data_IF_398594191355
#
_entry.id   IF_398594191355
#
_cell.length_a   1.000
_cell.length_b   1.000
_cell.length_c   1.000
_cell.angle_alpha   90.00
_cell.angle_beta   90.00
_cell.angle_gamma   90.00
#
_symmetry.space_group_name_H-M   'P 1'
#
loop_
_entity.id
_entity.type
_entity.pdbx_description
1 polymer ?
#
# COMPACT_ATOMS: atom_id res chain seq x y z
N UNK A 1 -24.19 0.24 16.18
CA UNK A 1 -23.39 0.30 16.38
C UNK A 1 -22.84 -0.87 17.20
N UNK A 2 -21.90 -1.90 16.55
CA UNK A 2 -21.44 -2.67 16.83
C UNK A 2 -20.39 -2.78 18.20
N UNK A 3 -19.40 -1.24 17.99
CA UNK A 3 -18.34 -0.77 19.03
C UNK A 3 -19.06 0.55 20.04
N UNK A 4 -19.23 0.47 21.05
CA UNK A 4 -19.42 1.07 22.29
C UNK A 4 -18.33 1.33 22.92
N UNK A 5 -18.24 2.32 22.88
CA UNK A 5 -16.83 3.44 23.56
C UNK A 5 -17.09 3.35 24.89
N UNK A 6 -18.73 3.49 25.62
CA UNK A 6 -19.18 3.81 26.83
C UNK A 6 -18.45 2.36 27.93
N UNK A 7 -18.38 1.68 26.86
CA UNK A 7 -18.21 0.12 27.86
C UNK A 7 -16.35 0.04 28.52
N UNK A 8 -15.72 1.17 27.78
CA UNK A 8 -14.11 0.81 27.72
C UNK A 8 -13.77 1.71 29.28
N UNK A 9 -13.34 1.14 30.22
CA UNK A 9 -12.75 1.76 31.40
C UNK A 9 -11.87 2.75 30.99
N UNK A 10 -11.77 4.19 30.56
CA UNK A 10 -11.04 4.67 29.93
C UNK A 10 -9.82 5.22 31.04
N UNK A 11 -10.55 5.31 32.24
CA UNK A 11 -9.15 6.09 33.71
C UNK A 11 -8.75 4.98 33.89
N UNK A 12 -8.73 3.72 33.91
CA UNK A 12 -7.92 2.55 34.22
C UNK A 12 -6.61 2.59 32.61
N UNK A 13 -7.09 3.18 31.65
CA UNK A 13 -6.41 2.65 30.73
C UNK A 13 -5.52 4.04 30.49
N UNK A 14 -5.34 5.11 31.41
CA UNK A 14 -4.81 6.61 31.11
C UNK A 14 -3.68 6.10 31.61
N UNK A 15 -3.08 5.97 32.50
CA UNK A 15 -2.01 5.76 33.32
C UNK A 15 -0.49 4.71 32.12
N UNK A 16 -1.08 3.78 31.71
CA UNK A 16 -0.58 2.90 30.58
C UNK A 16 -0.58 3.54 29.25
N UNK A 17 -1.40 4.37 28.71
CA UNK A 17 -1.27 5.19 27.57
C UNK A 17 -0.41 6.18 27.90
N UNK A 18 0.06 6.77 28.67
CA UNK A 18 0.80 7.42 28.83
C UNK A 18 2.20 7.19 29.29
N UNK A 19 2.54 6.03 29.71
CA UNK A 19 3.74 5.32 29.64
C UNK A 19 4.09 5.35 28.34
N UNK A 20 3.14 4.27 27.50
CA UNK A 20 3.66 3.71 26.24
C UNK A 20 3.65 5.07 25.31
N UNK A 21 3.53 6.46 25.48
CA UNK A 21 3.48 7.38 24.81
C UNK A 21 4.67 8.18 25.13
N UNK A 22 5.25 8.59 26.66
CA UNK A 22 6.48 8.80 26.99
C UNK A 22 7.33 8.09 25.96
N UNK A 23 7.19 6.38 26.17
CA UNK A 23 8.44 5.68 25.86
C UNK A 23 8.45 5.99 23.99
N UNK A 24 7.37 5.83 23.33
CA UNK A 24 7.61 6.45 21.58
C UNK A 24 8.07 8.01 21.57
N UNK A 25 7.59 8.60 22.35
CA UNK A 25 8.21 10.11 22.47
C UNK A 25 10.11 9.82 22.53
N UNK A 26 10.06 9.57 23.39
CA UNK A 26 11.38 9.00 23.69
C UNK A 26 12.29 8.15 22.46
N UNK A 27 11.52 7.40 21.78
CA UNK A 27 12.23 6.45 21.07
C UNK A 27 12.46 7.41 19.76
N UNK A 28 11.63 8.56 19.44
CA UNK A 28 11.49 9.21 18.62
C UNK A 28 12.74 10.25 18.38
N UNK A 29 12.35 11.20 19.47
CA UNK A 29 13.69 11.66 19.65
C UNK A 29 15.06 11.17 19.67
N UNK A 30 15.21 9.91 20.20
CA UNK A 30 16.56 9.67 19.71
C UNK A 30 16.61 8.89 18.89
N UNK A 31 15.72 8.54 17.69
CA UNK A 31 15.93 8.21 16.47
C UNK A 31 16.10 9.46 15.33
N UNK A 32 15.55 10.66 15.41
CA UNK A 32 16.10 11.75 15.45
C UNK A 32 16.75 12.28 14.99
N UNK A 33 17.71 12.14 16.11
CA UNK A 33 19.11 12.48 16.67
C UNK A 33 20.61 11.72 16.32
N UNK A 34 19.78 10.27 15.59
CA UNK A 34 20.64 9.39 15.65
C UNK A 34 21.42 8.99 13.85
N UNK A 35 22.59 9.11 13.64
CA UNK A 35 23.44 8.86 12.75
C UNK A 35 22.43 8.08 11.48
N UNK A 36 21.78 6.87 11.89
CA UNK A 36 21.08 6.00 11.77
C UNK A 36 20.08 6.15 11.34
N UNK A 37 19.23 7.15 11.56
CA UNK A 37 17.57 7.52 11.58
C UNK A 37 17.20 6.82 10.50
N UNK A 38 17.99 6.77 8.83
CA UNK A 38 16.81 6.30 7.54
C UNK A 38 17.23 4.63 7.67
N UNK A 39 18.52 4.07 7.77
CA UNK A 39 18.46 2.91 8.00
C UNK A 39 17.76 2.35 9.11
N UNK A 40 17.00 2.59 10.27
CA UNK A 40 16.11 2.49 11.10
C UNK A 40 15.10 2.16 10.65
N UNK A 41 14.35 2.98 9.75
CA UNK A 41 13.40 3.71 9.04
C UNK A 41 12.94 2.40 8.33
N UNK A 42 14.11 2.21 7.22
CA UNK A 42 14.30 1.18 6.17
C UNK A 42 13.82 -0.40 6.51
N UNK A 43 14.18 -0.53 8.29
CA UNK A 43 14.39 -1.82 8.40
C UNK A 43 13.09 -2.58 9.37
N UNK A 44 12.42 -0.90 10.17
CA UNK A 44 11.54 -1.01 10.79
C UNK A 44 10.17 -1.47 10.22
N UNK A 45 10.00 -1.14 8.37
CA UNK A 45 8.86 -1.07 7.45
C UNK A 45 8.85 -2.71 7.21
N UNK A 46 10.05 -3.26 7.23
CA UNK A 46 9.77 -4.74 6.71
C UNK A 46 9.22 -5.77 7.99
N UNK A 47 10.36 -5.35 9.22
CA UNK A 47 9.94 -6.07 10.48
C UNK A 47 8.66 -5.67 10.97
N UNK A 48 7.87 -4.65 10.54
CA UNK A 48 6.68 -4.10 10.84
C UNK A 48 5.61 -5.03 9.70
N UNK A 49 5.89 -5.23 8.69
CA UNK A 49 5.02 -5.88 7.55
C UNK A 49 5.29 -7.64 8.19
N UNK A 50 6.00 -8.36 8.66
CA UNK A 50 6.61 -9.48 9.14
C UNK A 50 5.18 -9.54 10.46
N UNK A 51 5.58 -8.57 11.37
CA UNK A 51 5.15 -8.67 12.79
C UNK A 51 3.65 -8.52 12.48
N UNK A 52 2.98 -8.06 11.07
CA UNK A 52 1.53 -8.11 10.50
C UNK A 52 1.17 -9.48 10.10
N UNK A 53 2.12 -9.81 9.20
CA UNK A 53 1.63 -11.16 8.97
C UNK A 53 1.96 -12.42 9.69
N UNK A 54 2.72 -12.40 10.75
CA UNK A 54 2.69 -13.17 12.31
C UNK A 54 1.39 -12.80 12.96
N UNK A 55 0.80 -11.34 12.89
CA UNK A 55 -0.46 -11.58 13.88
C UNK A 55 -2.10 -12.11 12.80
N UNK A 56 -1.61 -12.19 11.62
CA UNK A 56 -2.86 -13.01 10.50
C UNK A 56 -2.43 -14.52 11.05
N UNK A 57 -1.82 -14.59 11.02
CA UNK A 57 -1.13 -16.30 11.21
C UNK A 57 -0.34 -16.72 10.27
N UNK A 58 0.18 -15.72 9.41
CA UNK A 58 0.86 -16.35 8.23
C UNK A 58 2.32 -15.77 8.74
N UNK A 59 3.56 -16.70 8.55
CA UNK A 59 4.47 -16.80 8.18
C UNK A 59 5.18 -16.30 7.05
N UNK A 60 5.86 -15.36 6.97
CA UNK A 60 7.27 -14.69 5.82
C UNK A 60 8.62 -14.14 6.32
N UNK A 61 9.63 -14.71 5.44
CA UNK A 61 10.62 -14.35 6.03
C UNK A 61 11.51 -13.27 5.62
N UNK A 62 11.97 -12.64 6.49
CA UNK A 62 12.38 -11.72 6.35
C UNK A 62 13.58 -10.98 5.11
N UNK A 63 13.85 -12.63 4.77
CA UNK A 63 15.16 -12.30 3.42
C UNK A 63 14.56 -11.96 2.15
N UNK A 64 13.64 -13.33 1.98
CA UNK A 64 12.80 -13.73 0.98
C UNK A 64 11.75 -11.92 0.49
N UNK A 65 11.34 -11.60 1.77
CA UNK A 65 10.38 -9.87 1.62
C UNK A 65 11.16 -8.88 1.13
N UNK A 66 12.71 -8.84 1.35
CA UNK A 66 13.90 -8.13 1.20
C UNK A 66 13.95 -8.25 -0.10
N UNK A 67 14.69 -9.63 -0.78
CA UNK A 67 14.54 -10.06 -2.05
C UNK A 67 13.36 -9.45 -2.97
N UNK A 68 12.10 -9.91 -2.92
CA UNK A 68 11.21 -9.59 -3.17
C UNK A 68 10.56 -7.88 -3.88
N UNK A 69 10.94 -7.07 -2.72
CA UNK A 69 10.79 -5.36 -2.49
C UNK A 69 12.12 -5.40 -3.62
N UNK A 70 13.43 -5.87 -3.49
CA UNK A 70 14.66 -5.31 -4.60
C UNK A 70 14.16 -6.27 -5.77
N UNK A 71 13.06 -7.12 -6.53
CA UNK A 71 13.07 -7.74 -7.55
C UNK A 71 14.36 -8.80 -8.10
N UNK A 72 14.68 -9.40 -6.93
CA UNK A 72 15.81 -9.89 -6.96
C UNK A 72 15.46 -11.62 -6.78
N UNK A 73 14.51 -11.64 -6.35
CA UNK A 73 13.18 -12.82 -6.60
C UNK A 73 13.28 -13.66 -7.47
N UNK A 74 13.96 -15.35 -7.39
CA UNK A 74 14.54 -16.36 -8.08
C UNK A 74 12.82 -16.97 -8.59
N UNK A 75 11.83 -17.04 -7.65
CA UNK A 75 10.74 -17.78 -7.59
C UNK A 75 9.92 -16.63 -7.56
N UNK A 76 8.57 -17.72 -8.09
CA UNK A 76 7.26 -16.50 -8.10
C UNK A 76 6.57 -16.33 -6.84
N UNK A 77 6.09 -15.10 -6.34
CA UNK A 77 5.89 -14.97 -5.08
C UNK A 77 4.38 -15.92 -4.53
N UNK A 78 4.31 -15.87 -3.64
CA UNK A 78 3.44 -16.89 -2.81
C UNK A 78 2.27 -15.58 -2.30
N UNK A 79 0.67 -16.14 -1.73
CA UNK A 79 -0.01 -15.16 -1.56
C UNK A 79 0.72 -14.31 -0.29
N UNK A 80 1.07 -15.29 0.66
CA UNK A 80 1.56 -14.30 2.11
C UNK A 80 2.81 -13.79 1.99
N UNK A 81 3.55 -13.72 0.56
CA UNK A 81 4.67 -13.09 -0.30
C UNK A 81 4.13 -11.34 -0.70
N UNK A 82 3.14 -11.54 -1.12
CA UNK A 82 2.43 -10.80 -2.11
C UNK A 82 1.80 -9.89 -1.09
N UNK A 83 0.71 -10.38 0.07
CA UNK A 83 0.16 -9.81 1.20
C UNK A 83 1.37 -8.72 2.07
N UNK A 84 2.35 -9.58 2.27
CA UNK A 84 3.12 -8.80 3.28
C UNK A 84 3.74 -7.59 1.96
N UNK A 85 4.48 -7.95 1.10
CA UNK A 85 4.77 -6.45 0.43
C UNK A 85 3.55 -5.36 0.41
N UNK A 86 2.41 -6.01 0.11
CA UNK A 86 1.07 -4.87 0.25
C UNK A 86 1.31 -3.31 1.42
N UNK A 87 1.37 -4.96 2.29
CA UNK A 87 1.63 -4.03 3.75
C UNK A 87 2.85 -2.99 3.76
N UNK A 88 4.00 -3.75 3.95
CA UNK A 88 5.36 -2.88 3.35
C UNK A 88 4.90 -1.74 2.71
N UNK A 89 4.30 -1.53 1.27
CA UNK A 89 4.23 -0.67 0.17
C UNK A 89 3.16 0.53 0.71
N UNK A 90 2.22 0.06 1.60
CA UNK A 90 1.18 0.55 1.99
C UNK A 90 1.97 1.75 3.84
N UNK A 91 2.66 0.94 3.87
CA UNK A 91 3.63 1.68 5.35
C UNK A 91 4.30 2.95 5.01
N UNK A 92 4.99 2.20 3.45
CA UNK A 92 6.30 3.76 2.99
C UNK A 92 4.96 4.69 2.34
N UNK A 93 4.22 4.45 1.74
CA UNK A 93 2.77 5.25 1.15
C UNK A 93 2.73 6.46 2.13
N UNK A 94 2.33 6.13 3.74
CA UNK A 94 1.22 6.39 4.56
C UNK A 94 2.53 7.47 5.02
N UNK A 95 4.03 7.26 4.76
CA UNK A 95 5.08 8.11 5.23
C UNK A 95 5.56 9.44 4.18
N UNK A 96 5.58 8.73 3.29
CA UNK A 96 5.79 9.61 1.78
C UNK A 96 4.67 10.62 1.79
N UNK A 97 3.73 10.55 2.72
CA UNK A 97 2.19 11.34 2.44
C UNK A 97 2.60 12.81 3.78
N UNK A 98 1.55 13.64 3.73
CA UNK A 98 1.76 14.38 5.04
C UNK A 98 1.00 13.75 5.61
N UNK A 99 1.32 14.39 7.06
CA UNK A 99 0.13 13.58 8.23
C UNK A 99 -1.53 13.74 8.21
N UNK A 100 -1.76 12.40 8.42
CA UNK A 100 -3.51 12.74 8.17
C UNK A 100 -4.10 12.35 6.66
N UNK A 101 -2.84 11.66 6.25
CA UNK A 101 -3.20 11.55 4.97
C UNK A 101 -4.32 10.73 4.33
N UNK A 102 -3.90 9.17 5.00
CA UNK A 102 -4.02 8.19 5.61
C UNK A 102 -5.29 8.20 5.58
N UNK A 103 -5.85 9.06 6.35
CA UNK A 103 -7.04 9.64 7.08
C UNK A 103 -8.19 10.35 5.97
N UNK A 104 -7.63 10.43 4.99
CA UNK A 104 -7.94 11.16 3.91
C UNK A 104 -8.65 10.27 2.89
N UNK A 105 -10.55 11.04 2.36
CA UNK A 105 -11.20 9.36 1.44
C UNK A 105 -10.13 9.50 -0.10
N UNK A 106 -9.25 10.41 -0.54
CA UNK A 106 -8.53 9.74 -1.60
C UNK A 106 -7.17 9.10 -0.68
N UNK A 107 -6.71 8.87 0.19
CA UNK A 107 -5.85 8.33 0.89
C UNK A 107 -6.27 7.33 1.41
N UNK A 108 -7.57 6.84 2.11
CA UNK A 108 -8.18 5.71 2.36
C UNK A 108 -8.67 4.64 0.99
N UNK A 109 -8.77 5.60 0.00
CA UNK A 109 -8.87 4.53 -1.16
C UNK A 109 -7.98 4.04 -1.79
N UNK A 110 -6.64 5.08 -1.80
CA UNK A 110 -5.42 4.46 -2.08
C UNK A 110 -5.30 2.99 -1.57
N UNK A 111 -5.20 3.24 -0.21
CA UNK A 111 -4.74 1.81 0.97
C UNK A 111 -5.58 0.92 0.86
N UNK A 112 -6.97 0.91 0.40
CA UNK A 112 -8.26 -0.01 0.01
C UNK A 112 -7.59 -0.91 -1.00
N UNK A 113 -6.69 -0.47 -2.20
CA UNK A 113 -6.77 -0.55 -2.96
C UNK A 113 -7.73 -0.42 -4.52
N UNK A 114 -8.47 0.65 -4.16
CA UNK A 114 -9.62 0.56 -5.07
C UNK A 114 -8.97 2.40 -5.60
N UNK A 115 -7.99 3.04 -5.56
CA UNK A 115 -7.41 3.79 -6.76
C UNK A 115 -6.78 3.12 -7.36
N UNK A 116 -6.70 3.07 -8.92
CA UNK A 116 -6.36 3.03 -10.05
C UNK A 116 -4.68 3.12 -9.55
N UNK A 117 -4.05 2.62 -10.36
CA UNK A 117 -2.43 2.82 -10.31
C UNK A 117 -2.12 4.46 -11.12
N UNK A 118 -2.00 5.15 -9.94
CA UNK A 118 -1.33 6.46 -10.33
C UNK A 118 0.07 6.12 -10.31
N UNK A 119 0.62 5.95 -11.50
CA UNK A 119 2.11 5.56 -12.07
C UNK A 119 2.54 6.09 -10.66
N UNK A 120 3.65 5.06 -10.05
CA UNK A 120 4.66 6.05 -9.33
C UNK A 120 5.99 5.95 -10.64
N UNK A 121 6.53 7.17 -10.86
CA UNK A 121 7.25 7.12 -11.88
C UNK A 121 8.43 6.06 -11.27
N UNK A 122 8.40 5.02 -12.28
CA UNK A 122 9.56 4.00 -12.47
C UNK A 122 10.51 4.79 -12.54
N UNK A 123 11.42 3.92 -11.18
CA UNK A 123 12.76 4.40 -11.94
C UNK A 123 13.43 4.30 -13.12
N UNK A 124 14.29 5.09 -13.77
CA UNK A 124 14.70 4.91 -15.05
C UNK A 124 15.64 3.80 -15.17
N UNK A 125 15.02 2.85 -15.78
CA UNK A 125 15.64 1.69 -16.53
C UNK A 125 17.24 2.19 -17.24
N UNK A 126 18.08 1.89 -16.13
CA UNK A 126 19.37 2.13 -16.85
C UNK A 126 20.00 0.95 -18.09
N UNK A 127 19.36 1.10 -19.25
CA UNK A 127 19.96 0.09 -20.16
C UNK A 127 21.19 0.00 -20.53
N UNK A 128 22.12 -1.32 -20.14
CA UNK A 128 23.45 -1.36 -20.33
C UNK A 128 23.81 -1.14 -21.52
N UNK A 129 24.49 -0.41 -21.85
CA UNK A 129 25.38 0.19 -22.77
C UNK A 129 26.11 -0.99 -23.55
N UNK A 130 25.60 -1.38 -24.47
CA UNK A 130 26.39 -2.39 -25.27
C UNK A 130 26.96 -1.73 -26.35
N UNK A 131 27.99 -1.07 -26.11
CA UNK A 131 29.17 -0.68 -27.07
C UNK A 131 29.63 -1.61 -28.14
N UNK A 132 28.84 -2.72 -29.34
CA UNK A 132 29.27 -2.80 -30.26
C UNK A 132 29.88 -2.20 -31.49
N UNK A 133 31.19 -1.97 -31.73
CA UNK A 133 31.62 -1.92 -33.14
C UNK A 133 31.71 -2.80 -33.80
N UNK A 134 31.24 -3.06 -35.13
CA UNK A 134 31.32 -3.99 -36.38
C UNK A 134 30.49 -3.21 -37.30
N UNK A 135 31.37 -2.65 -37.94
CA UNK A 135 31.25 -2.49 -39.59
C UNK A 135 31.03 -3.57 -40.35
N UNK A 136 30.07 -3.96 -40.61
CA UNK A 136 30.30 -4.59 -42.44
C UNK A 136 28.61 -4.47 -43.23
N UNK A 137 28.79 -3.68 -43.97
CA UNK A 137 28.29 -3.59 -45.53
C UNK A 137 27.24 -4.56 -45.71
N UNK A 138 26.12 -3.99 -46.72
CA UNK A 138 25.29 -4.63 -47.56
C UNK A 138 24.21 -5.78 -47.47
N UNK A 139 22.79 -5.37 -47.89
CA UNK A 139 22.19 -5.74 -48.28
C UNK A 139 20.26 -6.29 -47.63
N UNK A 140 19.54 -5.85 -48.08
CA UNK A 140 17.84 -5.78 -48.24
C UNK A 140 17.67 -7.13 -47.10
N UNK A 141 16.99 -6.12 -45.80
CA UNK A 141 15.98 -5.91 -45.23
C UNK A 141 15.20 -5.23 -44.20
N UNK A 142 15.46 -4.18 -44.50
CA UNK A 142 14.81 -2.65 -43.86
C UNK A 142 13.21 -2.82 -43.64
N UNK A 143 12.22 -4.22 -44.46
CA UNK A 143 11.26 -3.54 -44.50
C UNK A 143 10.18 -5.10 -43.62
N UNK A 144 10.83 -5.56 -42.63
CA UNK A 144 9.95 -6.29 -41.77
C UNK A 144 10.29 -5.66 -40.13
N UNK A 145 10.87 -4.68 -39.75
CA UNK A 145 10.79 -3.90 -38.51
C UNK A 145 10.02 -2.89 -38.51
N UNK A 146 9.97 -2.39 -39.40
CA UNK A 146 9.38 -1.12 -39.63
C UNK A 146 7.63 -1.26 -39.65
N UNK A 147 7.57 -2.34 -40.10
CA UNK A 147 6.29 -2.80 -39.87
C UNK A 147 5.64 -3.07 -38.43
N UNK A 148 6.76 -4.10 -37.38
CA UNK A 148 6.54 -4.07 -36.62
C UNK A 148 6.71 -2.59 -35.55
N UNK A 149 7.70 -1.42 -35.52
CA UNK A 149 7.36 -0.73 -35.00
C UNK A 149 6.18 0.23 -35.47
N UNK A 150 5.42 0.02 -36.65
CA UNK A 150 4.16 1.04 -37.12
C UNK A 150 2.83 0.01 -36.13
N UNK A 151 3.06 -1.11 -35.84
CA UNK A 151 2.27 -1.94 -35.20
C UNK A 151 2.24 -1.39 -33.59
N UNK A 152 3.54 -1.48 -33.37
CA UNK A 152 3.33 -0.97 -31.94
C UNK A 152 3.02 1.13 -31.74
N UNK A 153 3.44 1.38 -32.39
CA UNK A 153 3.12 2.85 -32.25
C UNK A 153 1.26 3.17 -32.76
N UNK A 154 0.73 2.35 -33.28
CA UNK A 154 -0.80 2.06 -33.49
C UNK A 154 -0.89 1.82 -32.30
N UNK A 155 -0.37 0.58 -31.34
CA UNK A 155 -1.21 0.11 -30.42
C UNK A 155 -0.74 1.21 -29.21
N UNK A 156 0.22 2.24 -29.20
CA UNK A 156 0.58 3.05 -28.13
C UNK A 156 -0.31 4.35 -28.37
N UNK A 157 -1.01 4.40 -29.56
CA UNK A 157 -1.80 5.54 -30.18
C UNK A 157 -3.03 5.11 -29.77
N UNK A 158 -3.74 3.61 -30.09
CA UNK A 158 -4.35 3.46 -29.44
C UNK A 158 -4.71 3.76 -27.80
N UNK A 159 -3.71 3.19 -26.86
CA UNK A 159 -3.57 3.07 -25.48
C UNK A 159 -3.69 4.61 -24.72
N UNK A 160 -3.17 6.12 -25.52
CA UNK A 160 -3.18 6.97 -25.35
C UNK A 160 -4.50 7.62 -25.59
N UNK A 161 -4.44 6.95 -26.73
CA UNK A 161 -6.82 7.58 -26.90
C UNK A 161 -7.38 6.91 -25.74
N UNK A 162 -7.68 5.78 -25.18
CA UNK A 162 -7.96 4.97 -24.20
C UNK A 162 -7.87 5.74 -23.08
N UNK A 163 -6.57 5.79 -22.29
CA UNK A 163 -6.34 6.41 -21.09
C UNK A 163 -6.99 8.29 -21.01
N UNK A 164 -6.56 9.11 -22.68
CA UNK A 164 -7.43 10.51 -22.52
C UNK A 164 -8.87 10.24 -22.01
N UNK A 165 -9.23 9.23 -22.81
CA UNK A 165 -11.05 9.15 -22.98
C UNK A 165 -11.05 8.53 -21.60
N UNK A 166 -10.27 7.98 -20.54
CA UNK A 166 -10.53 7.86 -19.32
C UNK A 166 -10.30 9.34 -18.15
N UNK A 167 -9.33 9.96 -18.80
CA UNK A 167 -8.66 11.16 -18.00
C UNK A 167 -10.26 12.05 -18.25
N UNK A 168 -10.60 12.50 -19.54
CA UNK A 168 -11.87 13.30 -19.65
C UNK A 168 -13.33 12.73 -19.23
N UNK A 169 -13.23 11.71 -18.64
CA UNK A 169 -14.23 11.64 -17.75
C UNK A 169 -15.46 10.64 -18.67
N UNK A 170 -14.95 10.27 -19.46
CA UNK A 170 -16.15 9.24 -19.94
C UNK A 170 -16.17 8.38 -18.85
N UNK A 171 -17.00 7.98 -18.37
CA UNK A 171 -17.15 6.80 -16.77
C UNK A 171 -17.38 5.69 -17.75
N UNK A 172 -16.19 5.03 -18.03
CA UNK A 172 -16.50 3.51 -17.85
C UNK A 172 -17.31 2.49 -17.09
N UNK A 173 -17.97 2.19 -16.87
CA UNK A 173 -18.99 1.14 -15.99
C UNK A 173 -17.57 1.01 -15.17
N UNK A 174 -17.66 0.52 -13.89
CA UNK A 174 -16.94 0.85 -12.51
C UNK A 174 -15.78 -0.92 -13.01
N UNK A 175 -14.88 -0.71 -13.49
CA UNK A 175 -14.32 -1.84 -13.22
C UNK A 175 -14.09 -2.24 -11.50
N UNK A 176 -15.25 -2.46 -11.11
CA UNK A 176 -15.47 -3.47 -9.78
C UNK A 176 -14.27 -4.44 -10.50
N UNK A 177 -13.29 -5.38 -9.63
CA UNK A 177 -12.54 -5.89 -9.90
C UNK A 177 -13.59 -6.97 -8.84
N UNK A 178 -15.04 -7.23 -9.93
CA UNK A 178 -15.97 -8.12 -9.41
C UNK A 178 -15.85 -9.92 -9.67
N UNK A 179 -14.56 -9.88 -9.48
CA UNK A 179 -13.97 -10.97 -9.18
C UNK A 179 -14.22 -11.06 -7.99
N UNK A 180 -15.50 -10.71 -7.02
CA UNK A 180 -15.52 -10.92 -5.58
C UNK A 180 -16.84 -12.40 -6.05
N UNK A 181 -15.92 -13.58 -5.79
CA UNK A 181 -16.30 -14.59 -5.97
C UNK A 181 -17.88 -14.78 -4.41
N UNK A 182 -18.73 -15.10 -5.78
CA UNK A 182 -20.02 -14.73 -4.37
C UNK A 182 -20.20 -16.15 -3.63
N UNK A 183 -19.43 -16.78 -4.12
CA UNK A 183 -19.21 -18.49 -2.87
C UNK A 183 -18.26 -17.99 -2.13
N UNK A 184 -17.58 -17.25 -1.74
CA UNK A 184 -16.40 -17.14 -1.06
C UNK A 184 -16.96 -15.79 -0.43
N UNK A 185 -17.51 -14.47 -0.81
CA UNK A 185 -17.84 -13.54 -0.29
C UNK A 185 -19.46 -13.77 0.54
N UNK A 186 -19.41 -13.11 1.90
CA UNK A 186 -20.71 -13.21 2.88
C UNK A 186 -21.60 -12.02 1.51
N UNK A 187 -22.75 -12.60 0.94
CA UNK A 187 -23.87 -11.49 0.19
C UNK A 187 -23.98 -10.39 1.33
N UNK A 188 -23.94 -10.31 2.46
CA UNK A 188 -24.92 -9.29 3.48
C UNK A 188 -23.44 -8.48 3.63
N UNK A 189 -21.89 -8.92 3.48
CA UNK A 189 -20.95 -8.09 3.60
C UNK A 189 -20.91 -6.70 3.37
N UNK A 190 -21.11 -5.43 4.18
CA UNK A 190 -21.11 -3.74 3.58
C UNK A 190 -19.71 -3.57 4.37
N UNK A 191 -18.33 -3.42 3.38
CA UNK A 191 -16.99 -2.87 3.64
C UNK A 191 -17.83 -1.20 4.06
N UNK A 192 -18.81 -0.66 3.25
CA UNK A 192 -18.33 0.97 3.00
C UNK A 192 -19.34 1.30 4.68
N UNK A 193 -20.37 0.72 4.50
CA UNK A 193 -20.83 0.66 6.24
C UNK A 193 -19.97 0.43 7.51
N UNK A 194 -19.67 -0.73 7.27
CA UNK A 194 -18.62 -0.93 8.57
C UNK A 194 -17.12 0.08 8.77
N UNK A 195 -16.66 0.68 7.27
CA UNK A 195 -15.98 1.67 7.57
C UNK A 195 -16.63 2.92 8.05
N UNK A 196 -17.83 2.87 7.54
CA UNK A 196 -18.35 4.35 8.15
C UNK A 196 -18.62 4.27 10.06
N UNK A 197 -18.65 3.37 10.25
CA UNK A 197 -18.72 3.15 11.47
C UNK A 197 -17.45 3.58 12.35
N UNK A 198 -16.64 2.65 11.66
CA UNK A 198 -14.82 2.63 12.11
C UNK A 198 -14.93 4.25 12.15
N UNK A 199 -15.15 4.61 11.27
CA UNK A 199 -15.00 6.35 10.81
C UNK A 199 -15.69 7.13 11.89
N UNK A 200 -16.94 6.57 12.55
CA UNK A 200 -18.04 7.16 13.85
C UNK A 200 -16.94 6.93 14.94
N UNK A 201 -16.56 5.85 15.43
CA UNK A 201 -15.38 5.69 16.37
C UNK A 201 -14.73 6.68 16.24
N UNK A 202 -13.54 6.59 15.21
CA UNK A 202 -12.24 8.10 14.97
C UNK A 202 -12.96 9.29 15.35
N UNK A 203 -14.19 9.86 14.72
CA UNK A 203 -15.09 11.16 15.57
C UNK A 203 -15.00 11.15 16.44
N UNK A 204 -15.69 10.33 17.39
CA UNK A 204 -15.62 10.13 18.80
C UNK A 204 -14.90 10.23 20.07
N UNK A 205 -13.90 10.21 19.59
CA UNK A 205 -12.35 10.05 19.80
C UNK A 205 -11.42 11.18 19.85
N UNK A 206 -11.98 12.16 19.40
CA UNK A 206 -10.92 12.87 18.58
C UNK A 206 -10.19 13.77 20.05
N UNK A 207 -10.72 14.07 21.23
CA UNK A 207 -10.65 14.66 22.47
C UNK A 207 -9.44 13.35 22.94
N UNK A 208 -9.55 12.64 22.63
CA UNK A 208 -8.59 10.99 23.79
C UNK A 208 -7.02 11.44 23.23
N UNK A 209 -6.47 10.99 24.21
CA UNK A 209 -4.88 10.95 23.81
C UNK A 209 -4.55 10.49 22.54
N UNK A 210 -3.81 10.62 22.23
CA UNK A 210 -3.15 9.79 20.54
C UNK A 210 -2.87 8.24 20.35
N UNK A 211 -2.00 8.00 21.94
CA UNK A 211 -2.04 6.89 22.22
C UNK A 211 -3.50 5.73 22.48
N UNK A 212 -4.35 6.67 23.60
CA UNK A 212 -5.81 6.33 23.96
C UNK A 212 -6.40 5.62 22.55
N UNK A 213 -6.41 6.65 21.91
CA UNK A 213 -7.12 6.76 20.95
C UNK A 213 -7.09 5.40 19.57
N UNK A 214 -5.67 5.43 19.55
CA UNK A 214 -4.93 4.46 18.45
C UNK A 214 -5.19 3.38 18.80
N UNK A 215 -5.26 2.76 20.06
CA UNK A 215 -5.50 1.85 21.05
C UNK A 215 -7.20 1.18 21.09
N UNK A 216 -8.07 1.87 20.63
CA UNK A 216 -9.37 2.26 20.56
C UNK A 216 -9.37 1.88 19.22
N UNK A 217 -9.39 2.64 18.31
CA UNK A 217 -9.52 2.58 17.08
C UNK A 217 -9.18 1.23 16.59
N UNK A 218 -7.83 0.80 16.80
CA UNK A 218 -7.04 -0.60 16.53
C UNK A 218 -8.53 -2.32 17.00
N UNK A 219 -9.14 -1.65 18.14
CA UNK A 219 -9.76 -2.61 18.81
C UNK A 219 -11.29 -2.70 18.49
N UNK A 220 -11.86 -1.59 17.63
CA UNK A 220 -12.97 -1.17 17.07
C UNK A 220 -12.71 -2.03 15.79
N UNK A 221 -11.69 -1.88 14.84
CA UNK A 221 -11.08 -2.20 13.54
C UNK A 221 -11.62 -3.69 13.60
N UNK A 222 -11.14 -4.27 14.75
CA UNK A 222 -11.14 -5.47 14.71
C UNK A 222 -12.56 -6.15 15.19
N UNK A 223 -13.31 -5.59 16.30
CA UNK A 223 -14.87 -5.68 16.33
C UNK A 223 -15.94 -5.72 15.39
N UNK A 224 -15.27 -4.69 14.73
CA UNK A 224 -16.79 -4.28 13.53
C UNK A 224 -15.90 -5.13 12.42
N UNK A 225 -14.72 -5.80 12.44
CA UNK A 225 -14.17 -7.29 11.29
C UNK A 225 -14.56 -5.66 9.89
N UNK A 226 -13.78 -4.71 9.75
CA UNK A 226 -13.68 -3.53 8.57
C UNK A 226 -12.92 -4.20 7.67
#
# INVERSE_FOLDING_TARGET
MIYDISDIQIEKLLIAAARAGEALARLDERIDRSPMKHGFIERQDFTDAISSMWVDGELVHMEDLVLHDAHMDVRAPTHEMTAAHRILRSRRLIFSNAAGWAFTAPGLSRLRGRAALAEEPAPPRQSPDHSRDEDTDAGETETSLDGAFSELDALLARSAATLDAITTGSALPPMHREESHAIINEPDWDEDGRLKEWWDVHARTEELPAILRTAILLDAWNMIEV
#
